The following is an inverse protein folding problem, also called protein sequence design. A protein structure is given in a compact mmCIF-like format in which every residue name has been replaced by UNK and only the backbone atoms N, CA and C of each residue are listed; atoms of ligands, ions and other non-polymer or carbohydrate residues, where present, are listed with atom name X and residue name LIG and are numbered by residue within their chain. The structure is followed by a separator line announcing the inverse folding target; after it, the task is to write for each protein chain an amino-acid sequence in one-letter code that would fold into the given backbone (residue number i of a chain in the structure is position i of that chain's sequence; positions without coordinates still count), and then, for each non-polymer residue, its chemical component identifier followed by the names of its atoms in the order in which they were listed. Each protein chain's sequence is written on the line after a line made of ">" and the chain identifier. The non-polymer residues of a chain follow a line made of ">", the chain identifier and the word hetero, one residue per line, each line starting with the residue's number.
data_IF_665074335321
#
_entry.id   IF_665074335321
#
_cell.length_a   1.000
_cell.length_b   1.000
_cell.length_c   1.000
_cell.angle_alpha   90.00
_cell.angle_beta   90.00
_cell.angle_gamma   90.00
#
_symmetry.space_group_name_H-M   'P 1'
#
loop_
_entity.id
_entity.type
_entity.pdbx_description
1 polymer ?
#
# COMPACT_ATOMS: atom_id res chain seq x y z
N UNK A 1 -45.81 -33.36 -42.96
CA UNK A 1 -43.97 -33.12 -43.84
C UNK A 1 -43.08 -32.27 -43.11
N UNK A 2 -42.26 -31.79 -42.26
CA UNK A 2 -42.18 -30.28 -41.80
C UNK A 2 -40.05 -30.69 -41.56
N UNK A 3 -39.46 -30.29 -42.51
CA UNK A 3 -38.20 -30.57 -42.84
C UNK A 3 -37.51 -29.50 -42.10
N UNK A 4 -37.13 -29.81 -41.12
CA UNK A 4 -35.83 -29.27 -39.83
C UNK A 4 -35.06 -28.04 -40.94
N UNK A 5 -34.90 -27.21 -40.66
CA UNK A 5 -33.25 -26.19 -41.32
C UNK A 5 -32.37 -26.85 -40.57
N UNK A 6 -31.22 -27.30 -42.01
CA UNK A 6 -30.31 -27.72 -42.09
C UNK A 6 -29.35 -26.34 -41.59
N UNK A 7 -28.55 -26.25 -40.75
CA UNK A 7 -27.36 -25.07 -40.02
C UNK A 7 -26.42 -25.91 -40.82
N UNK A 8 -25.89 -24.90 -41.71
CA UNK A 8 -24.62 -25.10 -42.26
C UNK A 8 -24.01 -25.02 -41.88
N UNK A 9 -22.46 -25.84 -41.73
CA UNK A 9 -21.19 -25.62 -40.65
C UNK A 9 -20.86 -24.26 -41.24
N UNK A 10 -19.96 -23.14 -40.32
CA UNK A 10 -19.21 -22.29 -40.66
C UNK A 10 -18.44 -22.32 -40.66
N UNK A 11 -17.90 -22.12 -42.34
CA UNK A 11 -16.57 -22.14 -43.13
C UNK A 11 -15.51 -21.45 -41.79
N UNK A 12 -14.44 -21.93 -42.15
CA UNK A 12 -13.64 -21.46 -41.16
C UNK A 12 -12.66 -20.53 -41.92
N UNK A 13 -13.10 -19.29 -41.91
CA UNK A 13 -12.63 -17.72 -42.20
C UNK A 13 -11.48 -17.73 -42.99
N UNK A 14 -10.60 -18.33 -44.39
CA UNK A 14 -9.42 -18.49 -44.29
C UNK A 14 -8.48 -17.21 -44.13
N UNK A 15 -7.38 -17.28 -43.33
CA UNK A 15 -6.95 -16.35 -42.35
C UNK A 15 -5.97 -15.46 -43.59
N UNK A 16 -5.26 -14.31 -44.53
CA UNK A 16 -4.30 -13.59 -44.72
C UNK A 16 -2.83 -14.15 -44.10
N UNK A 17 -2.28 -14.56 -45.27
CA UNK A 17 -0.80 -14.36 -44.87
C UNK A 17 0.25 -13.86 -44.61
N UNK A 18 0.09 -12.70 -45.29
CA UNK A 18 1.19 -11.94 -45.95
C UNK A 18 1.47 -11.13 -44.78
N UNK A 19 2.82 -10.41 -45.31
CA UNK A 19 3.02 -9.81 -43.94
C UNK A 19 3.07 -8.76 -43.86
N UNK A 20 2.87 -8.58 -42.13
CA UNK A 20 1.79 -7.28 -41.28
C UNK A 20 3.16 -6.40 -42.07
N UNK A 21 2.18 -4.67 -42.26
CA UNK A 21 3.18 -3.73 -42.16
C UNK A 21 4.08 -3.29 -40.80
N UNK A 22 3.08 -3.59 -39.96
CA UNK A 22 3.63 -3.28 -38.63
C UNK A 22 4.40 -4.45 -37.83
N UNK A 23 5.48 -4.95 -37.26
CA UNK A 23 6.15 -5.80 -36.15
C UNK A 23 5.68 -5.38 -35.20
N UNK A 24 5.05 -6.82 -34.46
CA UNK A 24 5.16 -6.00 -32.77
C UNK A 24 6.22 -6.00 -32.39
N UNK A 25 6.40 -5.11 -31.64
CA UNK A 25 8.04 -5.06 -30.98
C UNK A 25 7.66 -4.94 -29.29
N UNK A 26 9.10 -5.47 -28.95
CA UNK A 26 8.86 -5.53 -27.21
C UNK A 26 8.54 -4.51 -26.38
N UNK A 27 8.46 -3.45 -27.16
CA UNK A 27 8.66 -2.32 -26.24
C UNK A 27 7.03 -2.24 -26.47
N UNK A 28 6.18 -2.51 -27.38
CA UNK A 28 4.88 -2.55 -27.80
C UNK A 28 3.95 -3.14 -26.86
N UNK A 29 4.34 -4.06 -26.27
CA UNK A 29 3.77 -5.54 -25.65
C UNK A 29 4.35 -4.77 -23.76
N UNK A 30 5.19 -4.04 -23.69
CA UNK A 30 5.78 -3.84 -22.22
C UNK A 30 4.71 -2.54 -22.22
N UNK A 31 4.77 -1.65 -22.66
CA UNK A 31 3.57 -0.20 -23.21
C UNK A 31 2.22 -0.82 -22.92
N UNK A 32 1.73 -1.35 -23.69
CA UNK A 32 0.51 -1.94 -23.52
C UNK A 32 0.11 -2.88 -22.10
N UNK A 33 1.45 -3.70 -21.74
CA UNK A 33 1.09 -4.21 -20.04
C UNK A 33 0.62 -2.87 -19.16
N UNK A 34 2.02 -2.15 -19.46
CA UNK A 34 1.90 -1.05 -17.75
C UNK A 34 0.40 -0.35 -17.92
N UNK A 35 -0.28 0.08 -18.99
CA UNK A 35 -1.01 0.84 -19.18
C UNK A 35 -2.39 0.09 -19.05
N UNK A 36 -2.36 -1.29 -19.31
CA UNK A 36 -3.50 -2.10 -18.94
C UNK A 36 -3.99 -1.90 -17.31
N UNK A 37 -2.72 -1.26 -16.72
CA UNK A 37 -2.65 -0.99 -15.00
C UNK A 37 -3.56 -2.10 -14.03
N UNK A 38 -3.20 -3.44 -14.57
CA UNK A 38 -4.48 -4.69 -14.03
C UNK A 38 -4.01 -4.70 -12.43
N UNK A 39 -2.87 -4.32 -11.96
CA UNK A 39 -2.65 -4.30 -10.30
C UNK A 39 -2.76 -3.24 -10.02
N UNK A 40 -3.27 -2.06 -10.01
CA UNK A 40 -3.38 -0.98 -9.31
C UNK A 40 -4.75 -0.81 -9.01
N UNK A 41 -4.56 -0.96 -7.21
CA UNK A 41 -5.49 -0.67 -6.56
C UNK A 41 -5.99 0.88 -6.35
N UNK A 42 -7.63 0.89 -6.85
CA UNK A 42 -7.70 2.20 -6.47
C UNK A 42 -7.63 2.65 -5.41
N UNK A 43 -6.90 3.98 -5.37
CA UNK A 43 -6.69 4.89 -4.09
C UNK A 43 -8.11 4.38 -3.07
N UNK A 44 -8.25 4.95 -2.29
CA UNK A 44 -9.26 4.95 -1.20
C UNK A 44 -10.08 6.10 -0.91
N UNK A 45 -11.32 6.20 -1.34
CA UNK A 45 -12.18 7.58 -0.70
C UNK A 45 -11.55 8.34 0.11
N UNK A 46 -11.36 9.87 -0.01
CA UNK A 46 -11.13 10.59 0.65
C UNK A 46 -12.65 10.80 2.59
N UNK A 47 -11.98 9.96 3.08
CA UNK A 47 -13.51 9.92 4.11
C UNK A 47 -12.78 11.24 5.44
N UNK A 48 -13.48 12.27 5.21
CA UNK A 48 -13.98 13.21 6.33
C UNK A 48 -14.09 12.76 7.62
N UNK A 49 -13.46 12.97 9.03
CA UNK A 49 -13.40 12.73 9.96
C UNK A 49 -14.98 13.73 10.64
N UNK A 50 -15.81 13.39 10.85
CA UNK A 50 -16.86 14.34 11.77
C UNK A 50 -16.84 14.24 13.18
N UNK A 51 -16.95 13.11 13.55
CA UNK A 51 -16.71 12.92 15.14
C UNK A 51 -15.92 12.38 16.11
N UNK A 52 -15.63 12.60 17.41
CA UNK A 52 -14.60 12.15 18.34
C UNK A 52 -14.57 10.75 18.28
N UNK A 53 -15.75 9.93 17.89
CA UNK A 53 -16.03 8.30 18.09
C UNK A 53 -15.32 7.85 16.37
N UNK A 54 -15.74 8.34 15.54
CA UNK A 54 -14.73 8.40 14.59
C UNK A 54 -13.16 8.35 14.64
N UNK A 55 -13.12 9.09 14.96
CA UNK A 55 -11.31 9.59 15.47
C UNK A 55 -10.88 8.70 15.94
N UNK A 56 -11.45 7.98 17.04
CA UNK A 56 -10.84 7.33 18.06
C UNK A 56 -10.88 5.65 16.70
N UNK A 57 -12.11 5.28 16.44
CA UNK A 57 -12.08 4.48 15.33
C UNK A 57 -10.61 4.08 14.26
N UNK A 58 -10.72 5.57 13.56
CA UNK A 58 -9.27 5.49 12.63
C UNK A 58 -7.81 5.20 13.56
N UNK A 59 -7.89 5.90 14.83
CA UNK A 59 -6.39 5.90 15.74
C UNK A 59 -6.54 4.27 15.77
N UNK A 60 -7.66 3.34 16.40
CA UNK A 60 -7.79 1.90 17.02
C UNK A 60 -6.83 1.28 15.56
N UNK A 61 -7.85 1.81 14.46
CA UNK A 61 -7.27 0.72 13.17
C UNK A 61 -5.71 1.00 12.98
N UNK A 62 -5.44 2.38 12.89
CA UNK A 62 -3.82 2.53 12.42
C UNK A 62 -3.58 2.13 12.87
N UNK A 63 -3.24 2.28 14.65
CA UNK A 63 -2.75 1.74 15.65
C UNK A 63 -2.36 -0.09 15.72
N UNK A 64 -3.47 -0.78 15.36
CA UNK A 64 -3.42 -2.27 15.04
C UNK A 64 -2.55 -2.63 13.67
N UNK A 65 -2.80 -1.30 12.48
CA UNK A 65 -2.00 -1.78 11.53
C UNK A 65 -0.09 -1.67 11.89
N UNK A 66 -0.08 -0.52 12.57
CA UNK A 66 1.25 -0.68 13.08
C UNK A 66 1.98 -1.83 13.98
N UNK A 67 1.30 -1.94 14.73
CA UNK A 67 1.65 -3.02 15.63
C UNK A 67 1.54 -4.27 15.06
N UNK A 68 0.64 -4.34 13.92
CA UNK A 68 0.60 -5.81 13.27
C UNK A 68 1.70 -6.14 12.12
N UNK A 69 2.42 -4.61 12.37
CA UNK A 69 3.33 -4.18 10.93
C UNK A 69 5.01 -5.08 11.99
N UNK A 70 5.07 -4.27 13.16
CA UNK A 70 6.23 -4.18 13.78
C UNK A 70 6.27 -6.01 14.32
N UNK A 71 5.04 -6.64 14.89
CA UNK A 71 4.94 -8.11 14.98
C UNK A 71 5.13 -8.88 13.70
N UNK A 72 5.48 -8.77 12.25
CA UNK A 72 5.22 -9.30 11.66
C UNK A 72 7.16 -9.18 11.26
N UNK A 73 7.60 -7.84 11.77
CA UNK A 73 8.99 -7.21 11.15
C UNK A 73 9.50 -7.02 12.50
N UNK A 74 9.53 -6.94 13.68
CA UNK A 74 10.07 -6.75 14.68
C UNK A 74 11.67 -5.56 14.06
N UNK A 75 11.85 -6.34 13.68
CA UNK A 75 13.83 -5.49 13.39
C UNK A 75 13.40 -4.19 12.51
N UNK A 76 12.62 -3.89 11.98
CA UNK A 76 12.61 -3.40 10.71
C UNK A 76 11.88 -1.67 11.64
N UNK A 77 13.20 -1.09 12.11
CA UNK A 77 13.36 0.47 12.43
C UNK A 77 12.38 1.25 12.38
N UNK A 78 12.40 1.76 10.53
CA UNK A 78 11.23 2.28 9.58
C UNK A 78 9.99 2.01 10.21
N UNK A 79 9.50 1.26 10.85
CA UNK A 79 8.08 1.01 11.34
C UNK A 79 8.09 1.31 12.29
N UNK A 80 8.61 1.48 13.70
CA UNK A 80 9.20 1.82 14.64
C UNK A 80 8.91 3.52 14.30
N UNK A 81 9.68 4.21 13.54
CA UNK A 81 10.16 5.10 13.37
C UNK A 81 8.39 6.15 12.66
N UNK A 82 8.42 5.06 11.76
CA UNK A 82 6.64 5.84 11.40
C UNK A 82 5.44 5.66 12.03
N UNK A 83 5.87 4.85 13.07
CA UNK A 83 4.37 4.69 14.32
C UNK A 83 4.61 5.98 15.41
N UNK A 84 5.88 5.59 15.93
CA UNK A 84 6.34 6.88 16.94
C UNK A 84 5.95 8.69 16.00
N UNK A 85 6.79 8.33 15.14
CA UNK A 85 5.88 9.67 14.18
C UNK A 85 4.51 10.45 14.21
N UNK A 86 3.71 9.28 13.86
CA UNK A 86 2.31 8.94 13.87
C UNK A 86 1.52 9.43 15.00
N UNK A 87 1.98 8.84 16.13
CA UNK A 87 1.61 9.03 17.51
C UNK A 87 2.23 10.44 18.00
N UNK A 88 3.10 10.83 17.76
CA UNK A 88 3.29 12.72 17.66
C UNK A 88 2.23 13.47 16.83
N UNK A 89 1.99 13.15 15.30
CA UNK A 89 1.01 13.89 14.82
C UNK A 89 -0.39 13.95 15.41
N UNK A 90 -0.60 12.52 16.47
CA UNK A 90 -2.14 12.73 17.06
C UNK A 90 -1.91 13.03 18.31
N UNK A 91 -1.03 14.32 18.21
CA UNK A 91 -0.85 14.40 20.10
C UNK A 91 -0.25 14.22 21.03
N UNK A 92 -0.32 12.34 21.12
CA UNK A 92 -0.06 11.63 22.20
C UNK A 92 1.21 11.11 22.45
N UNK A 93 2.17 12.23 22.97
CA UNK A 93 3.36 12.05 23.21
C UNK A 93 3.74 10.69 23.96
N UNK A 94 3.42 10.58 24.88
CA UNK A 94 3.39 9.92 26.15
C UNK A 94 3.32 8.58 25.15
N UNK A 95 2.52 7.78 24.41
CA UNK A 95 2.35 6.60 23.72
C UNK A 95 3.64 6.52 22.60
N UNK A 96 3.79 7.96 21.66
CA UNK A 96 4.93 7.94 21.07
C UNK A 96 6.81 7.62 21.99
N UNK A 97 6.92 7.86 23.28
CA UNK A 97 7.79 7.74 24.24
C UNK A 97 7.72 6.24 23.94
N UNK A 98 6.82 5.95 24.53
CA UNK A 98 6.65 4.23 24.89
C UNK A 98 7.01 3.23 23.54
N UNK A 99 6.66 3.88 22.57
CA UNK A 99 7.20 3.22 21.11
C UNK A 99 8.71 3.74 20.94
N UNK A 100 9.13 4.70 20.78
CA UNK A 100 10.90 4.39 20.84
C UNK A 100 11.63 3.82 21.90
N UNK A 101 10.58 3.84 23.37
CA UNK A 101 11.58 2.73 24.06
C UNK A 101 11.27 1.54 23.61
N UNK A 102 9.97 1.07 23.20
CA UNK A 102 10.34 -0.43 22.71
C UNK A 102 11.21 -0.45 21.75
N UNK A 103 11.30 0.56 21.17
CA UNK A 103 11.92 0.38 19.60
C UNK A 103 13.78 0.32 19.32
N UNK A 104 14.34 0.73 21.08
CA UNK A 104 15.14 0.61 21.70
C UNK A 104 15.58 -0.42 22.55
N UNK A 105 14.60 -0.77 23.27
CA UNK A 105 15.00 -2.54 23.42
C UNK A 105 15.24 -3.57 22.46
N UNK A 106 15.20 -3.42 21.29
CA UNK A 106 14.93 -4.20 19.62
C UNK A 106 16.20 -3.46 19.16
N UNK A 107 16.50 -2.68 19.15
CA UNK A 107 17.63 -2.37 18.32
C UNK A 107 18.51 -0.35 18.96
N UNK A 108 19.19 -0.74 20.30
CA UNK A 108 19.78 0.40 20.78
C UNK A 108 20.88 0.86 20.32
N UNK A 109 21.67 0.05 19.00
CA UNK A 109 22.52 0.43 18.29
C UNK A 109 22.07 1.26 17.41
N UNK A 110 20.91 1.39 16.66
CA UNK A 110 20.31 2.38 15.79
C UNK A 110 20.30 4.04 16.27
N UNK A 111 21.39 4.51 15.75
CA UNK A 111 21.92 6.30 16.04
C UNK A 111 20.46 7.02 15.42
N UNK A 112 19.79 6.80 14.36
CA UNK A 112 18.89 7.21 14.20
C UNK A 112 17.84 7.33 14.75
N UNK A 113 17.52 6.47 15.21
CA UNK A 113 16.26 6.02 16.44
C UNK A 113 16.65 7.25 18.03
N UNK A 114 18.02 6.92 18.32
CA UNK A 114 18.20 7.81 19.46
C UNK A 114 17.91 9.47 18.78
N UNK A 115 18.56 9.72 17.68
CA UNK A 115 18.66 11.36 16.92
C UNK A 115 16.88 11.50 17.20
N UNK A 116 15.99 10.81 16.36
CA UNK A 116 14.55 10.93 16.64
C UNK A 116 13.74 11.52 17.41
N UNK A 117 14.42 10.19 18.94
CA UNK A 117 13.74 10.36 19.68
C UNK A 117 13.91 11.75 20.12
N UNK A 118 15.40 12.21 20.73
CA UNK A 118 16.07 13.60 20.72
C UNK A 118 14.80 14.70 20.30
N UNK A 119 14.79 14.23 19.03
CA UNK A 119 14.65 15.27 18.36
C UNK A 119 12.67 15.86 18.41
N UNK A 120 12.28 15.09 18.57
CA UNK A 120 10.66 14.83 19.05
C UNK A 120 10.71 15.56 20.14
N UNK A 121 11.38 14.74 21.72
CA UNK A 121 11.41 15.72 23.10
C UNK A 121 11.72 16.95 22.81
N UNK A 122 12.93 17.47 21.98
CA UNK A 122 13.41 18.55 21.95
C UNK A 122 11.29 19.66 21.14
N UNK A 123 11.43 19.25 20.36
CA UNK A 123 9.87 19.38 19.73
C UNK A 123 8.88 19.81 20.49
N UNK A 124 8.63 18.68 21.47
CA UNK A 124 7.30 18.43 22.55
C UNK A 124 7.89 19.22 24.04
N UNK A 125 8.74 20.05 24.19
CA UNK A 125 9.62 20.30 25.63
C UNK A 125 8.77 20.94 26.19
N UNK A 126 7.86 20.06 26.98
CA UNK A 126 7.05 20.65 27.76
C UNK A 126 7.95 21.49 29.25
#
# INVERSE_FOLDING_TARGET
>A
MSTKPQKMPKVAKVKDKSPAEMQITAEQLLREAKERELEIVPAPPRQKIADPEELQEYRLKKRRAFEDNIRKNRGNVSNWLKYSKWEEEQGEIRRARSVYERALDVEHRNITLWLKYAEMEMRCKQ
#
